data_IF_889345250203
#
_entry.id   IF_889345250203
#
_cell.length_a   1.000
_cell.length_b   1.000
_cell.length_c   1.000
_cell.angle_alpha   90.00
_cell.angle_beta   90.00
_cell.angle_gamma   90.00
#
_symmetry.space_group_name_H-M   'P 1'
#
loop_
_entity.id
_entity.type
_entity.pdbx_description
1 polymer ?
#
# COMPACT_ATOMS: atom_id res chain seq x y z
N UNK A 1 -3.47 32.79 -20.95
CA UNK A 1 -2.25 32.49 -19.83
C UNK A 1 -2.40 30.90 -19.30
N UNK A 2 -1.59 29.96 -19.11
CA UNK A 2 -1.28 28.85 -19.09
C UNK A 2 -1.52 28.68 -18.24
N UNK A 3 -2.74 28.07 -17.32
CA UNK A 3 -2.96 27.14 -15.61
C UNK A 3 -2.24 25.63 -16.00
N UNK A 4 -0.92 25.94 -15.72
CA UNK A 4 -0.72 24.13 -15.15
C UNK A 4 -1.13 24.03 -13.67
N UNK A 5 -1.83 23.53 -13.42
CA UNK A 5 -2.56 22.71 -12.46
C UNK A 5 -1.03 21.85 -12.19
N UNK A 6 -0.35 21.75 -11.49
CA UNK A 6 0.71 21.07 -11.19
C UNK A 6 0.14 20.01 -9.87
N UNK A 7 -0.09 18.92 -11.33
CA UNK A 7 -0.83 17.83 -10.45
C UNK A 7 0.27 17.11 -9.09
N UNK A 8 -0.57 16.64 -8.51
CA UNK A 8 0.32 16.21 -6.69
C UNK A 8 0.78 14.67 -7.72
N UNK A 9 1.87 14.91 -7.52
CA UNK A 9 3.33 13.88 -7.98
C UNK A 9 3.98 13.07 -6.62
N UNK A 10 2.47 12.80 -6.01
CA UNK A 10 2.66 11.66 -4.72
C UNK A 10 2.01 10.48 -5.01
N UNK A 11 3.31 9.40 -5.92
CA UNK A 11 2.71 8.33 -5.81
C UNK A 11 2.52 7.35 -4.46
N UNK A 12 1.70 6.90 -4.29
CA UNK A 12 1.11 6.10 -3.19
C UNK A 12 2.14 5.20 -2.86
N UNK A 13 2.54 5.43 -1.25
CA UNK A 13 3.97 4.96 -1.04
C UNK A 13 4.03 3.49 -0.64
N UNK A 14 2.56 2.78 -0.63
CA UNK A 14 2.60 1.67 -0.05
C UNK A 14 2.90 0.71 -1.86
N UNK A 15 2.22 1.40 -2.72
CA UNK A 15 2.12 0.97 -4.44
C UNK A 15 3.34 1.65 -4.78
N UNK A 16 4.30 2.60 -3.99
CA UNK A 16 6.06 2.20 -4.75
C UNK A 16 6.92 1.51 -4.36
N UNK A 17 6.42 1.03 -3.11
CA UNK A 17 7.47 0.02 -2.37
C UNK A 17 7.01 -1.24 -3.09
N UNK A 18 5.90 -1.56 -3.38
CA UNK A 18 5.20 -2.92 -4.31
C UNK A 18 6.16 -2.69 -5.78
N UNK A 19 5.88 -1.93 -6.11
CA UNK A 19 7.06 -1.66 -7.44
C UNK A 19 8.43 -1.73 -7.20
N UNK A 20 9.15 -1.40 -5.85
CA UNK A 20 10.70 -1.88 -6.08
C UNK A 20 10.17 -2.81 -5.35
N UNK A 21 9.59 -3.64 -4.24
CA UNK A 21 9.87 -5.65 -4.32
C UNK A 21 9.59 -6.11 -5.76
N UNK A 22 8.67 -5.82 -6.98
CA UNK A 22 8.64 -6.35 -8.38
C UNK A 22 9.68 -5.94 -9.16
N UNK A 23 10.80 -4.78 -8.94
CA UNK A 23 12.34 -5.10 -9.73
C UNK A 23 13.11 -5.61 -9.04
N UNK A 24 13.26 -5.94 -7.49
CA UNK A 24 14.04 -7.31 -6.92
C UNK A 24 13.37 -8.71 -7.38
N UNK A 25 12.34 -9.18 -7.65
CA UNK A 25 11.55 -10.15 -7.92
C UNK A 25 11.97 -10.43 -9.89
N UNK A 26 11.77 -9.28 -10.26
CA UNK A 26 12.61 -9.02 -11.75
C UNK A 26 14.18 -9.69 -11.64
N UNK A 27 14.84 -9.79 -10.99
CA UNK A 27 16.51 -10.17 -11.32
C UNK A 27 16.66 -11.66 -10.93
N UNK A 28 15.55 -12.00 -10.45
CA UNK A 28 15.48 -13.61 -10.39
C UNK A 28 15.12 -14.86 -12.13
N UNK A 29 14.34 -13.38 -12.73
CA UNK A 29 13.77 -14.50 -13.84
C UNK A 29 14.69 -13.77 -14.77
N UNK A 30 16.47 -12.99 -14.92
CA UNK A 30 17.38 -12.50 -15.54
C UNK A 30 18.47 -14.03 -16.02
N UNK A 31 18.13 -14.42 -17.15
CA UNK A 31 19.13 -15.57 -17.06
C UNK A 31 20.80 -15.54 -17.12
N UNK A 32 21.02 -13.99 -17.43
CA UNK A 32 23.00 -13.73 -17.24
C UNK A 32 22.90 -13.67 -15.85
N UNK A 33 22.02 -14.08 -14.82
CA UNK A 33 22.47 -14.03 -13.12
C UNK A 33 22.63 -15.36 -13.06
N UNK A 34 23.92 -15.99 -11.92
CA UNK A 34 23.56 -16.65 -11.74
C UNK A 34 22.94 -18.08 -10.71
N UNK A 35 22.14 -18.52 -11.08
CA UNK A 35 21.42 -19.63 -10.80
C UNK A 35 21.02 -19.37 -9.05
N UNK A 36 22.45 -19.65 -8.31
CA UNK A 36 21.94 -18.97 -6.71
C UNK A 36 21.24 -18.13 -6.72
N UNK A 37 22.40 -16.59 -7.32
CA UNK A 37 21.91 -15.38 -7.05
C UNK A 37 20.75 -15.07 -7.18
N UNK A 38 20.05 -15.85 -8.50
CA UNK A 38 18.80 -16.05 -8.48
C UNK A 38 17.35 -15.95 -7.42
N UNK A 39 18.24 -17.53 -6.88
CA UNK A 39 17.31 -17.86 -5.58
C UNK A 39 17.24 -16.74 -4.53
N UNK A 40 18.87 -16.19 -4.37
CA UNK A 40 18.90 -14.95 -3.40
C UNK A 40 17.63 -14.16 -3.89
N UNK A 41 17.17 -13.86 -4.67
CA UNK A 41 16.24 -12.30 -5.45
C UNK A 41 14.96 -13.06 -4.91
N UNK A 42 14.70 -14.73 -5.29
CA UNK A 42 13.34 -15.03 -5.05
C UNK A 42 13.12 -15.35 -3.40
N UNK A 43 14.03 -15.33 -2.48
CA UNK A 43 14.27 -15.32 -1.10
C UNK A 43 13.96 -13.43 -0.65
N UNK A 44 14.82 -12.93 -0.83
CA UNK A 44 14.83 -11.46 -1.06
C UNK A 44 13.26 -10.84 -1.03
N UNK A 45 12.98 -11.02 -1.94
CA UNK A 45 11.09 -10.79 -2.34
C UNK A 45 10.21 -11.33 -1.55
N UNK A 46 10.67 -12.40 -1.29
CA UNK A 46 9.62 -13.40 -0.45
C UNK A 46 9.46 -12.39 1.21
N UNK A 47 10.77 -12.57 1.77
CA UNK A 47 10.89 -11.66 2.85
C UNK A 47 10.69 -10.47 2.99
N UNK A 48 10.37 -9.70 1.75
CA UNK A 48 10.16 -8.46 1.73
C UNK A 48 8.97 -8.73 1.83
N UNK A 49 7.94 -9.32 1.16
CA UNK A 49 6.58 -9.23 0.90
C UNK A 49 5.93 -9.75 2.41
N UNK A 50 6.66 -10.58 3.23
CA UNK A 50 6.08 -10.84 4.73
C UNK A 50 6.37 -9.49 5.40
N UNK A 51 7.42 -8.82 5.08
CA UNK A 51 7.05 -6.93 6.12
C UNK A 51 6.39 -6.42 5.62
N UNK A 52 6.21 -6.53 4.25
CA UNK A 52 4.90 -5.36 3.87
C UNK A 52 3.51 -6.09 4.20
N UNK A 53 3.35 -7.26 4.60
CA UNK A 53 1.99 -7.61 5.18
C UNK A 53 1.80 -7.54 6.30
N UNK A 54 2.97 -7.71 7.46
CA UNK A 54 2.68 -7.62 8.48
C UNK A 54 2.81 -6.23 8.93
N UNK A 55 3.70 -4.94 8.24
CA UNK A 55 3.54 -3.59 8.45
C UNK A 55 2.47 -3.10 7.88
N UNK A 56 2.09 -2.86 6.57
CA UNK A 56 1.60 -1.52 5.61
C UNK A 56 0.04 -2.65 6.00
N UNK A 57 0.02 -3.79 5.57
CA UNK A 57 -1.61 -4.18 5.88
C UNK A 57 -2.34 -4.11 6.62
N UNK A 58 -1.08 -4.45 7.89
CA UNK A 58 -2.22 -4.71 9.62
C UNK A 58 -2.31 -2.62 9.91
N UNK A 59 -1.56 -2.34 9.09
CA UNK A 59 -1.69 -0.72 9.58
C UNK A 59 -2.97 -0.35 9.53
N UNK A 60 -3.00 -0.78 8.01
CA UNK A 60 -4.32 0.01 6.90
C UNK A 60 -5.53 -0.88 7.37
N UNK A 61 -5.37 -1.55 7.55
CA UNK A 61 -6.75 -3.03 8.49
C UNK A 61 -7.38 -1.74 9.56
N UNK A 62 -6.34 -1.47 10.55
CA UNK A 62 -6.42 -0.92 11.57
C UNK A 62 -6.94 0.56 11.14
N UNK A 63 -6.57 1.49 10.42
CA UNK A 63 -7.30 2.54 10.29
C UNK A 63 -8.73 2.26 9.45
N UNK A 64 -8.48 1.30 8.53
CA UNK A 64 -10.18 0.89 8.32
C UNK A 64 -11.20 0.67 9.25
N UNK A 65 -10.48 0.01 9.96
CA UNK A 65 -11.74 -0.51 11.24
C UNK A 65 -11.66 0.66 12.64
N UNK A 66 -10.81 1.33 12.86
CA UNK A 66 -10.62 2.45 12.95
C UNK A 66 -12.03 3.94 12.98
N UNK A 67 -12.28 3.36 11.30
CA UNK A 67 -13.41 4.24 10.74
C UNK A 67 -12.51 5.45 10.02
N UNK A 68 -11.13 5.10 10.03
CA UNK A 68 -9.98 6.60 9.72
C UNK A 68 -10.72 6.12 8.13
N UNK A 69 -11.01 6.83 7.19
CA UNK A 69 -10.64 6.94 5.74
C UNK A 69 -9.20 6.94 5.59
N UNK A 70 -8.77 5.83 4.95
CA UNK A 70 -7.96 6.09 4.29
C UNK A 70 -7.06 6.95 3.52
N UNK A 71 -6.73 7.77 3.97
CA UNK A 71 -6.04 9.29 2.98
C UNK A 71 -5.21 8.67 1.99
N UNK A 72 -5.73 8.06 0.53
CA UNK A 72 -4.93 8.18 -0.39
C UNK A 72 -4.19 9.61 -0.34
N UNK A 73 -2.70 9.71 -0.88
CA UNK A 73 -2.32 10.75 -0.71
C UNK A 73 -2.55 11.96 -1.64
N UNK A 74 -3.52 11.75 -2.20
CA UNK A 74 -4.22 13.45 -3.21
C UNK A 74 -5.13 13.51 -2.39
N UNK A 75 -5.90 13.14 -0.86
CA UNK A 75 -6.44 14.21 -0.26
C UNK A 75 -7.81 14.08 -0.52
N UNK A 76 -8.38 12.91 -1.02
CA UNK A 76 -9.71 12.46 -1.45
C UNK A 76 -9.89 11.36 -0.13
N UNK A 77 -10.68 11.56 0.78
CA UNK A 77 -11.77 10.24 1.92
C UNK A 77 -12.35 9.40 0.89
N UNK A 78 -12.22 8.40 0.86
CA UNK A 78 -13.17 7.02 0.33
C UNK A 78 -13.94 7.40 1.23
N UNK A 79 -14.99 8.44 0.88
CA UNK A 79 -16.86 7.76 1.71
C UNK A 79 -16.41 6.52 1.51
N UNK A 80 -16.51 5.82 2.69
CA UNK A 80 -16.96 4.65 2.34
C UNK A 80 -17.91 4.73 3.57
N UNK A 81 -19.89 4.52 2.94
CA UNK A 81 -20.82 4.30 3.89
C UNK A 81 -20.79 2.88 4.63
N UNK A 82 -20.06 3.25 5.77
CA UNK A 82 -20.44 2.20 7.15
C UNK A 82 -21.58 3.19 7.89
N UNK A 83 -22.78 2.71 8.56
CA UNK A 83 -23.53 3.58 9.56
C UNK A 83 -22.82 3.17 10.51
N UNK A 84 -22.78 4.20 11.59
CA UNK A 84 -22.36 4.14 12.76
C UNK A 84 -22.93 2.99 13.36
N UNK A 85 -22.10 1.61 13.93
CA UNK A 85 -22.87 1.01 14.78
C UNK A 85 -22.97 2.18 16.44
N UNK A 86 -24.14 2.74 16.41
CA UNK A 86 -24.51 2.76 17.98
C UNK A 86 -24.70 4.13 17.68
N UNK A 87 -26.33 4.52 17.33
CA UNK A 87 -27.23 5.20 17.81
C UNK A 87 -27.72 5.01 18.72
N UNK A 88 -27.71 5.67 20.24
CA UNK A 88 -28.38 5.04 21.09
C UNK A 88 -29.30 6.41 21.28
N UNK A 89 -30.29 5.91 20.86
CA UNK A 89 -31.56 6.89 21.19
C UNK A 89 -32.03 6.30 22.38
N UNK A 90 -31.64 7.45 23.47
CA UNK A 90 -31.89 7.64 24.75
C UNK A 90 -33.48 8.35 24.61
N UNK A 91 -34.04 7.86 24.41
CA UNK A 91 -36.18 8.59 24.94
C UNK A 91 -35.67 9.72 26.01
N UNK A 92 -35.41 10.73 26.14
CA UNK A 92 -36.57 12.04 26.55
C UNK A 92 -36.60 13.00 26.39
#
# INVERSE_FOLDING_TARGET
>A
MKNHKSEPRYFDRELSWLAFNERVLAQAYNESIPLLERLNFIAISAKNLDEFYMVRVAGLKNQQDAGMDIANNNGNYLVTTHPPLGGTELSR
#
